data_IF_787697641113
#
_entry.id   IF_787697641113
#
_cell.length_a   1.000
_cell.length_b   1.000
_cell.length_c   1.000
_cell.angle_alpha   90.00
_cell.angle_beta   90.00
_cell.angle_gamma   90.00
#
_symmetry.space_group_name_H-M   'P 1'
#
loop_
_entity.id
_entity.type
_entity.pdbx_description
1 polymer ?
#
# COMPACT_ATOMS: atom_id res chain seq x y z
N UNK A 1 -5.58 -36.29 14.30
CA UNK A 1 -5.33 -35.89 13.04
C UNK A 1 -5.88 -33.96 13.54
N UNK A 2 -4.95 -32.99 13.68
CA UNK A 2 -5.91 -31.88 13.66
C UNK A 2 -6.12 -31.09 12.05
N UNK A 3 -6.91 -30.51 12.05
CA UNK A 3 -7.41 -29.55 10.58
C UNK A 3 -6.44 -29.53 9.88
N UNK A 4 -6.66 -29.46 8.43
CA UNK A 4 -5.52 -29.17 7.58
C UNK A 4 -4.95 -27.04 8.53
N UNK A 5 -4.30 -26.60 7.82
CA UNK A 5 -3.87 -25.39 8.40
C UNK A 5 -4.51 -25.07 9.59
N UNK A 6 -5.04 -25.37 10.67
CA UNK A 6 -5.42 -25.18 11.83
C UNK A 6 -4.23 -24.27 12.94
N UNK A 7 -2.72 -24.21 12.35
CA UNK A 7 -1.96 -23.82 13.26
C UNK A 7 -1.66 -22.21 12.71
N UNK A 8 -2.47 -21.46 11.50
CA UNK A 8 -2.98 -20.48 11.38
C UNK A 8 -4.28 -20.08 11.90
N UNK A 9 -4.10 -18.93 13.05
CA UNK A 9 -5.71 -18.56 13.46
C UNK A 9 -5.93 -17.28 13.36
N UNK A 10 -6.34 -16.62 12.62
CA UNK A 10 -7.02 -15.12 12.25
C UNK A 10 -7.49 -14.77 13.62
N UNK A 11 -7.04 -13.26 13.68
CA UNK A 11 -7.57 -12.96 14.95
C UNK A 11 -7.98 -11.13 14.66
N UNK A 12 -9.17 -10.23 15.61
CA UNK A 12 -9.12 -8.92 15.24
C UNK A 12 -7.46 -8.11 15.03
N UNK A 13 -6.89 -8.90 15.71
CA UNK A 13 -5.48 -7.76 16.01
C UNK A 13 -4.56 -8.19 14.97
N UNK A 14 -4.60 -9.28 14.00
CA UNK A 14 -3.73 -10.00 13.42
C UNK A 14 -3.56 -11.44 13.14
N UNK A 15 -2.65 -11.92 12.60
CA UNK A 15 -2.68 -13.56 11.97
C UNK A 15 -2.00 -13.93 13.15
N UNK A 16 -2.21 -14.99 14.43
CA UNK A 16 -1.51 -15.67 14.91
C UNK A 16 -0.93 -17.12 14.11
N UNK A 17 0.43 -17.37 14.40
CA UNK A 17 1.58 -18.60 13.85
C UNK A 17 1.70 -19.34 15.42
N UNK A 18 0.56 -19.92 15.38
CA UNK A 18 0.77 -21.10 16.59
C UNK A 18 1.67 -22.07 17.15
N UNK A 19 2.50 -22.77 16.39
CA UNK A 19 3.53 -23.17 16.91
C UNK A 19 4.62 -22.29 17.06
N UNK A 20 4.78 -21.29 16.24
CA UNK A 20 6.13 -20.21 16.07
C UNK A 20 5.86 -19.37 17.52
N UNK A 21 4.81 -18.87 18.16
CA UNK A 21 4.23 -18.15 18.98
C UNK A 21 4.50 -16.71 18.46
N UNK A 22 4.06 -16.32 16.96
CA UNK A 22 4.63 -15.15 16.44
C UNK A 22 2.92 -15.00 15.38
N UNK A 23 2.89 -13.44 15.24
CA UNK A 23 2.09 -12.58 14.73
C UNK A 23 1.93 -12.27 13.16
N UNK A 24 1.26 -12.06 12.48
CA UNK A 24 1.45 -11.85 10.86
C UNK A 24 0.68 -10.30 11.25
N UNK A 25 1.34 -9.12 10.90
CA UNK A 25 0.73 -7.42 10.93
C UNK A 25 -0.14 -7.82 11.98
N UNK A 26 0.64 -7.81 13.53
CA UNK A 26 -0.22 -7.17 14.90
C UNK A 26 -0.63 -5.87 14.85
N UNK A 27 -1.77 -5.81 15.46
CA UNK A 27 -2.30 -3.96 15.14
C UNK A 27 -1.96 -3.55 16.91
N UNK A 28 -1.43 -4.74 17.97
CA UNK A 28 -0.47 -4.77 19.11
C UNK A 28 0.44 -4.83 19.50
N UNK A 29 1.04 -4.64 20.15
CA UNK A 29 2.29 -5.42 21.15
C UNK A 29 2.52 -6.49 20.71
N UNK A 30 3.44 -7.25 21.23
CA UNK A 30 3.71 -9.12 20.93
C UNK A 30 5.04 -9.35 21.20
N UNK A 31 5.51 -10.32 21.33
CA UNK A 31 6.79 -10.67 21.40
C UNK A 31 7.59 -11.19 20.05
N UNK A 32 6.89 -11.79 19.23
CA UNK A 32 7.48 -11.90 17.88
C UNK A 32 6.30 -11.27 16.81
N UNK A 33 6.75 -10.62 16.05
CA UNK A 33 5.91 -9.75 15.16
C UNK A 33 6.75 -10.18 13.38
N UNK A 34 5.97 -10.65 12.44
CA UNK A 34 5.99 -10.61 11.21
C UNK A 34 5.28 -9.53 10.43
N UNK A 35 5.95 -8.69 9.91
CA UNK A 35 5.28 -7.41 9.12
C UNK A 35 5.66 -7.08 8.24
N UNK A 36 4.24 -7.14 6.72
CA UNK A 36 4.45 -7.04 5.75
C UNK A 36 4.73 -5.99 4.89
N UNK A 37 4.25 -4.72 5.31
CA UNK A 37 4.54 -3.70 5.49
C UNK A 37 4.33 -2.44 6.79
N UNK A 38 4.94 -1.46 5.93
CA UNK A 38 4.75 0.15 7.27
C UNK A 38 3.47 0.76 7.27
N UNK A 39 2.63 0.15 6.53
CA UNK A 39 1.40 1.15 6.91
C UNK A 39 0.95 0.57 8.47
N UNK A 40 -0.10 1.85 8.55
CA UNK A 40 -0.26 1.65 10.37
C UNK A 40 -1.61 0.67 10.77
N UNK A 41 -2.08 0.11 9.77
CA UNK A 41 -3.01 -0.92 10.11
C UNK A 41 -2.22 -2.10 10.02
N UNK A 42 -1.07 -2.43 9.43
CA UNK A 42 0.03 -3.76 9.46
C UNK A 42 0.81 -3.27 10.63
N UNK A 43 1.03 -2.25 11.02
CA UNK A 43 2.83 -1.91 11.64
C UNK A 43 2.09 -1.22 12.77
N UNK A 44 3.31 -1.69 13.90
CA UNK A 44 2.71 -1.01 15.39
C UNK A 44 3.95 -0.98 15.98
N UNK A 45 4.38 0.08 16.97
CA UNK A 45 5.76 -0.10 17.99
C UNK A 45 5.10 -1.38 19.22
N UNK A 46 6.51 -1.18 19.41
CA UNK A 46 6.28 -2.02 20.74
C UNK A 46 6.53 -3.23 20.85
N UNK A 47 7.01 -4.38 19.60
CA UNK A 47 7.27 -5.53 19.71
C UNK A 47 8.43 -6.03 20.39
N UNK A 48 8.45 -7.33 20.85
CA UNK A 48 10.10 -8.18 21.55
C UNK A 48 10.92 -8.00 19.84
N UNK A 49 10.20 -8.90 19.21
CA UNK A 49 11.20 -9.44 17.85
C UNK A 49 10.04 -9.11 17.02
N UNK A 50 10.85 -8.08 16.11
CA UNK A 50 10.35 -7.78 14.69
C UNK A 50 11.10 -7.94 13.41
N UNK A 51 10.12 -8.70 12.62
CA UNK A 51 11.06 -9.46 11.13
C UNK A 51 10.31 -8.86 10.15
N UNK A 52 11.09 -8.16 9.10
CA UNK A 52 10.25 -7.36 8.05
C UNK A 52 11.48 -6.88 7.19
N UNK A 53 11.40 -6.38 5.73
CA UNK A 53 11.87 -6.15 5.03
C UNK A 53 13.02 -4.77 5.42
N UNK A 54 14.11 -4.36 4.93
CA UNK A 54 14.83 -3.69 5.64
C UNK A 54 14.29 -2.06 5.42
N UNK A 55 13.77 -1.94 4.12
CA UNK A 55 12.67 -0.77 3.63
C UNK A 55 11.54 -0.31 4.75
N UNK A 56 10.96 -1.79 4.98
CA UNK A 56 9.83 -2.03 5.85
C UNK A 56 10.09 -1.35 7.35
N UNK A 57 11.44 -1.83 7.75
CA UNK A 57 12.07 -1.18 9.13
C UNK A 57 12.25 0.00 9.48
N UNK A 58 12.75 0.63 7.87
CA UNK A 58 12.85 1.93 8.46
C UNK A 58 11.91 2.92 8.11
N UNK A 59 10.88 2.53 7.43
CA UNK A 59 9.60 3.17 7.41
C UNK A 59 8.99 3.12 9.29
N UNK A 60 8.94 1.90 9.63
CA UNK A 60 8.54 1.45 11.13
C UNK A 60 9.46 2.33 12.07
N UNK A 61 11.09 2.76 12.02
CA UNK A 61 11.84 3.60 12.52
C UNK A 61 11.10 4.83 12.76
N UNK A 62 11.20 5.29 11.02
CA UNK A 62 10.52 6.92 10.84
C UNK A 62 9.31 7.12 11.83
N UNK A 63 7.88 5.89 11.48
CA UNK A 63 7.10 6.25 12.08
C UNK A 63 6.67 6.35 13.48
N UNK A 64 7.24 5.17 13.98
CA UNK A 64 7.39 4.38 15.39
C UNK A 64 7.95 4.40 16.26
N UNK A 65 9.21 4.81 15.87
CA UNK A 65 10.36 4.79 16.55
C UNK A 65 11.17 3.74 16.96
N UNK A 66 10.76 2.30 16.15
CA UNK A 66 11.10 1.14 16.36
C UNK A 66 12.67 1.15 15.93
N UNK A 67 13.32 0.72 16.67
CA UNK A 67 14.62 0.09 16.62
C UNK A 67 15.33 -1.01 17.52
N UNK A 68 14.83 -1.22 18.47
CA UNK A 68 15.54 -2.35 19.49
C UNK A 68 14.33 -3.78 18.96
N UNK A 69 15.05 -4.95 18.79
CA UNK A 69 14.20 -6.21 18.12
C UNK A 69 13.89 -6.34 16.87
N UNK A 70 14.34 -5.33 15.75
CA UNK A 70 14.62 -5.33 14.50
C UNK A 70 15.52 -6.62 14.20
N UNK A 71 14.81 -7.17 12.93
CA UNK A 71 15.64 -8.42 12.07
C UNK A 71 15.07 -7.90 10.52
N UNK A 72 16.48 -7.36 9.78
CA UNK A 72 16.04 -7.42 7.99
C UNK A 72 15.83 -8.19 7.90
N UNK A 73 14.78 -8.89 6.96
CA UNK A 73 14.81 -10.16 6.29
C UNK A 73 15.06 -9.69 4.62
N UNK A 74 16.12 -9.91 3.82
CA UNK A 74 15.93 -9.79 2.38
C UNK A 74 14.87 -10.46 1.54
N UNK A 75 14.21 -10.31 0.40
CA UNK A 75 13.78 -10.91 -0.35
C UNK A 75 14.37 -11.99 -0.63
N UNK A 76 13.18 -13.12 -0.84
CA UNK A 76 13.49 -14.56 -0.97
C UNK A 76 14.36 -15.04 0.45
N UNK A 77 14.59 -14.68 1.35
CA UNK A 77 15.44 -14.77 2.31
C UNK A 77 14.06 -15.70 3.34
N UNK A 78 14.93 -16.62 4.17
CA UNK A 78 13.74 -17.95 4.65
C UNK A 78 14.20 -17.55 5.96
N UNK A 79 13.72 -17.35 7.31
CA UNK A 79 13.87 -16.80 8.45
C UNK A 79 13.17 -18.07 8.94
N UNK A 80 14.25 -19.00 10.17
CA UNK A 80 13.80 -20.24 11.30
C UNK A 80 13.11 -19.59 12.01
N UNK A 81 12.02 -19.70 12.12
CA UNK A 81 11.22 -19.35 13.53
C UNK A 81 11.11 -20.66 14.42
N UNK A 82 10.27 -20.70 15.66
CA UNK A 82 10.00 -21.31 16.45
C UNK A 82 9.27 -22.70 16.15
N UNK A 83 9.28 -23.71 16.51
CA UNK A 83 7.54 -24.56 16.41
C UNK A 83 8.11 -25.02 15.04
N UNK A 84 9.67 -24.82 14.51
CA UNK A 84 9.77 -25.47 13.23
C UNK A 84 8.72 -24.96 11.82
N UNK A 85 8.62 -23.64 11.96
CA UNK A 85 7.63 -22.78 11.04
C UNK A 85 9.22 -22.02 10.51
N UNK A 86 9.17 -22.28 9.01
CA UNK A 86 9.88 -21.46 7.86
C UNK A 86 8.91 -20.22 7.31
N UNK A 87 9.61 -18.47 7.71
CA UNK A 87 8.87 -17.39 6.81
C UNK A 87 9.76 -16.77 6.29
N UNK A 88 9.11 -17.42 4.32
CA UNK A 88 10.10 -16.11 3.55
C UNK A 88 9.18 -14.91 2.60
N UNK A 89 10.03 -13.93 2.93
CA UNK A 89 9.39 -12.66 2.49
C UNK A 89 9.66 -12.69 0.43
N UNK A 90 8.80 -12.42 0.20
CA UNK A 90 8.37 -12.40 -1.28
C UNK A 90 7.45 -11.31 -1.66
N UNK A 91 8.13 -9.87 -2.84
CA UNK A 91 7.62 -9.00 -3.16
C UNK A 91 5.67 -8.95 -3.42
N UNK A 92 5.65 -7.58 -2.63
CA UNK A 92 3.85 -7.45 -2.76
C UNK A 92 3.40 -6.28 -3.87
N UNK A 93 4.57 -5.73 -4.21
CA UNK A 93 4.22 -4.50 -5.05
C UNK A 93 3.57 -3.43 -4.62
N UNK A 94 3.08 -3.10 -3.41
CA UNK A 94 2.09 -2.36 -2.76
C UNK A 94 3.21 -1.33 -2.45
N UNK A 95 3.82 -0.37 -1.58
CA UNK A 95 5.16 0.01 -1.78
C UNK A 95 6.90 -0.30 -1.02
N UNK A 96 6.76 0.50 -0.85
CA UNK A 96 8.28 0.56 -0.88
C UNK A 96 8.36 -1.00 0.32
N UNK A 97 9.31 -1.74 0.57
CA UNK A 97 9.62 -2.82 1.22
C UNK A 97 8.71 -4.14 1.08
N UNK A 98 7.36 -3.76 0.81
CA UNK A 98 5.91 -4.49 1.15
C UNK A 98 6.59 -5.89 0.67
N UNK A 99 6.10 -6.76 0.75
CA UNK A 99 6.08 -8.27 1.34
C UNK A 99 4.89 -9.44 1.59
N UNK A 100 4.56 -9.94 0.29
CA UNK A 100 4.21 -11.19 0.74
C UNK A 100 5.16 -12.17 2.02
N UNK A 101 4.18 -13.03 2.87
CA UNK A 101 5.25 -13.73 3.78
C UNK A 101 4.27 -14.99 3.59
N UNK A 102 5.10 -16.31 2.77
CA UNK A 102 5.07 -17.08 2.46
C UNK A 102 5.85 -18.00 4.18
N UNK A 103 4.57 -19.12 4.65
CA UNK A 103 4.63 -19.48 5.71
C UNK A 103 4.89 -20.91 5.08
N UNK A 104 5.38 -21.74 5.52
CA UNK A 104 5.56 -23.11 5.63
C UNK A 104 6.13 -23.95 7.05
N UNK A 105 5.33 -25.15 7.29
CA UNK A 105 4.85 -25.97 8.36
C UNK A 105 4.88 -26.95 8.40
N UNK A 106 5.07 -28.06 8.58
CA UNK A 106 4.20 -29.75 8.37
C UNK A 106 4.46 -30.13 7.33
N UNK A 107 4.87 -29.39 5.82
CA UNK A 107 4.17 -29.38 4.43
C UNK A 107 3.46 -28.85 3.66
N UNK A 108 2.59 -27.85 4.55
CA UNK A 108 2.18 -27.12 4.30
C UNK A 108 2.47 -25.47 3.92
N UNK A 109 1.79 -24.92 2.80
CA UNK A 109 2.04 -23.53 2.59
C UNK A 109 1.09 -22.90 2.56
N UNK A 110 0.89 -21.33 2.96
CA UNK A 110 0.07 -20.24 3.48
C UNK A 110 0.87 -18.83 3.22
N UNK A 111 0.42 -18.18 2.48
CA UNK A 111 0.68 -17.39 1.94
C UNK A 111 -0.08 -15.95 2.63
N UNK A 112 0.48 -15.05 3.51
CA UNK A 112 -0.17 -14.07 3.66
C UNK A 112 0.35 -12.74 2.70
N UNK A 113 -0.17 -12.14 1.85
CA UNK A 113 0.00 -11.08 0.79
C UNK A 113 0.22 -9.85 1.43
N UNK A 114 -0.11 -9.39 2.90
CA UNK A 114 -0.36 -8.02 2.76
C UNK A 114 -1.35 -7.47 1.95
N UNK A 115 -1.23 -5.87 1.83
CA UNK A 115 -1.74 -5.23 0.56
C UNK A 115 -1.13 -5.55 -0.11
N UNK A 116 -1.10 -5.49 -1.40
CA UNK A 116 -0.70 -6.05 -2.97
C UNK A 116 -1.07 -5.07 -4.42
N UNK A 117 0.00 -5.04 -5.31
CA UNK A 117 -0.43 -4.31 -6.00
C UNK A 117 0.35 -5.32 -7.66
N UNK A 118 -0.62 -5.57 -8.51
CA UNK A 118 0.39 -6.42 -9.49
C UNK A 118 0.84 -5.83 -10.85
N UNK A 119 0.14 -3.81 -10.86
CA UNK A 119 0.95 -3.00 -11.88
C UNK A 119 1.80 -2.46 -11.10
N UNK A 120 2.92 -2.66 -11.92
CA UNK A 120 4.07 -2.02 -12.18
C UNK A 120 3.95 -0.89 -11.08
N UNK A 121 5.25 -0.62 -10.77
CA UNK A 121 5.14 0.48 -9.48
C UNK A 121 6.71 1.04 -9.62
N UNK A 122 7.33 2.15 -10.44
CA UNK A 122 8.49 2.56 -10.02
C UNK A 122 9.52 2.66 -8.34
N UNK A 123 8.37 2.46 -7.99
CA UNK A 123 8.59 3.03 -6.19
C UNK A 123 8.96 1.41 -5.14
N UNK A 124 8.77 0.33 -5.65
CA UNK A 124 8.48 -0.76 -5.21
C UNK A 124 9.01 -2.36 -5.71
N UNK A 125 9.17 -3.34 -5.10
CA UNK A 125 9.55 -4.79 -6.09
C UNK A 125 8.28 -4.51 -6.89
N UNK A 126 8.17 -5.22 -7.79
CA UNK A 126 6.99 -6.07 -8.60
C UNK A 126 6.25 -6.97 -7.72
N UNK A 127 5.43 -7.31 -7.71
CA UNK A 127 4.49 -8.36 -7.10
C UNK A 127 5.00 -10.05 -7.48
N UNK A 128 5.09 -10.97 -6.96
CA UNK A 128 5.64 -12.14 -7.57
C UNK A 128 4.53 -12.94 -6.80
N UNK A 129 3.94 -13.74 -8.54
CA UNK A 129 3.04 -14.96 -7.90
C UNK A 129 3.53 -16.04 -7.45
N UNK A 130 2.96 -16.65 -6.19
CA UNK A 130 3.70 -17.88 -5.86
C UNK A 130 2.89 -19.18 -5.16
N UNK A 131 3.08 -20.53 -5.63
CA UNK A 131 2.24 -21.31 -5.52
C UNK A 131 2.01 -21.80 -4.12
N UNK A 132 0.61 -21.56 -3.29
CA UNK A 132 0.57 -21.83 -2.18
C UNK A 132 -0.58 -22.91 -1.73
N UNK A 133 -1.14 -23.60 -0.27
CA UNK A 133 -2.14 -24.45 -0.25
C UNK A 133 -3.09 -23.10 0.16
N UNK A 134 -3.18 -22.40 0.96
CA UNK A 134 -3.86 -21.44 1.23
C UNK A 134 -3.61 -19.96 1.02
N UNK A 135 -4.25 -19.02 0.18
CA UNK A 135 -3.88 -17.81 0.16
C UNK A 135 -4.75 -16.80 0.90
N UNK A 136 -3.85 -15.92 1.98
CA UNK A 136 -4.48 -15.29 2.65
C UNK A 136 -4.62 -13.85 2.04
N UNK A 137 -5.51 -13.26 1.09
CA UNK A 137 -5.75 -11.92 0.59
C UNK A 137 -6.30 -11.08 0.93
N UNK A 138 -6.06 -9.65 0.46
CA UNK A 138 -6.54 -8.60 0.86
C UNK A 138 -7.60 -8.33 -0.26
N UNK A 139 -9.12 -7.08 -0.53
CA UNK A 139 -10.31 -6.90 -0.61
C UNK A 139 -10.29 -5.59 -0.82
N UNK A 140 -9.82 -4.73 -0.73
CA UNK A 140 -9.56 -3.18 -0.54
C UNK A 140 -10.68 -2.50 -1.48
N UNK A 141 -10.28 -3.61 -2.83
CA UNK A 141 -10.82 -2.91 -4.14
C UNK A 141 -11.90 -4.38 -4.40
N UNK A 142 -12.12 -5.06 -3.21
CA UNK A 142 -12.82 -6.31 -4.27
C UNK A 142 -14.63 -6.00 -4.43
N UNK A 143 -15.03 -4.76 -4.99
CA UNK A 143 -16.06 -5.27 -5.96
C UNK A 143 -15.57 -5.05 -7.20
N UNK A 144 -16.32 -5.30 -8.20
CA UNK A 144 -16.37 -5.40 -9.72
C UNK A 144 -16.65 -4.01 -10.19
N UNK A 145 -16.88 -2.89 -9.51
CA UNK A 145 -16.57 -2.03 -10.35
C UNK A 145 -15.22 -0.78 -10.05
N UNK A 146 -14.43 -1.48 -9.18
CA UNK A 146 -13.30 -0.80 -8.92
C UNK A 146 -12.31 -1.63 -10.01
N UNK A 147 -12.03 -0.60 -11.12
CA UNK A 147 -11.28 -1.11 -11.97
C UNK A 147 -10.32 -0.15 -12.64
N UNK A 148 -8.93 -0.23 -12.25
CA UNK A 148 -7.85 0.71 -12.72
C UNK A 148 -7.39 1.09 -13.73
N UNK A 149 -7.66 2.69 -14.37
CA UNK A 149 -7.09 2.70 -15.74
C UNK A 149 -5.71 2.97 -15.57
N UNK A 150 -4.86 2.47 -16.95
CA UNK A 150 -3.23 2.63 -17.07
C UNK A 150 -2.85 4.20 -16.19
N UNK A 151 -1.37 3.87 -15.43
CA UNK A 151 -1.48 5.05 -14.53
C UNK A 151 -0.96 6.40 -15.78
N UNK A 152 -0.79 5.82 -16.93
CA UNK A 152 -0.04 6.99 -18.05
C UNK A 152 -1.06 7.98 -18.00
N UNK A 153 -2.86 7.67 -18.11
CA UNK A 153 -3.85 8.17 -18.65
C UNK A 153 -3.90 9.07 -17.01
N UNK A 154 -3.97 8.74 -16.37
CA UNK A 154 -4.01 9.55 -14.95
C UNK A 154 -2.59 10.51 -15.09
N UNK A 155 -1.80 9.91 -15.08
CA UNK A 155 -0.33 11.18 -15.34
C UNK A 155 -0.59 12.23 -16.35
N UNK A 156 -1.45 12.18 -17.59
CA UNK A 156 -1.36 12.60 -18.75
C UNK A 156 -2.91 13.64 -18.06
N UNK A 157 -3.57 13.30 -17.32
CA UNK A 157 -4.81 14.69 -16.63
C UNK A 157 -3.61 15.31 -15.93
N UNK A 158 -2.76 15.16 -15.07
CA UNK A 158 -1.76 16.19 -14.42
C UNK A 158 -1.17 16.99 -14.88
N UNK A 159 -0.57 16.80 -16.18
CA UNK A 159 0.56 17.41 -17.13
C UNK A 159 -0.73 18.24 -17.82
N UNK A 160 -1.69 17.94 -18.66
CA UNK A 160 -2.56 18.42 -19.42
C UNK A 160 -3.37 19.59 -18.41
N UNK A 161 -3.62 19.27 -17.03
CA UNK A 161 -4.32 20.40 -16.03
C UNK A 161 -3.20 21.66 -16.21
N UNK A 162 -2.17 20.97 -15.92
CA UNK A 162 -0.98 22.09 -15.59
C UNK A 162 -0.54 22.87 -16.92
N UNK A 163 -0.28 22.00 -18.25
CA UNK A 163 0.09 22.95 -19.36
C UNK A 163 -1.23 23.72 -19.82
N UNK A 164 -2.90 23.82 -19.51
CA UNK A 164 -3.49 24.68 -19.67
C UNK A 164 -3.58 25.98 -18.94
N UNK A 165 -2.86 25.56 -17.81
CA UNK A 165 -3.29 26.91 -16.43
C UNK A 165 -1.69 27.53 -16.01
N UNK A 166 -1.13 27.54 -16.79
CA UNK A 166 0.52 28.37 -16.38
C UNK A 166 0.24 28.93 -15.16
N UNK A 167 -0.75 30.01 -14.87
CA UNK A 167 -0.29 30.96 -13.88
C UNK A 167 -0.97 30.02 -12.82
N UNK A 168 -1.21 29.12 -12.46
CA UNK A 168 -1.72 28.02 -11.81
C UNK A 168 -1.05 27.13 -11.16
N UNK A 169 -1.21 26.22 -10.09
CA UNK A 169 -0.47 25.36 -9.62
C UNK A 169 -1.46 24.12 -10.09
N UNK A 170 -0.94 22.49 -10.00
CA UNK A 170 -2.27 21.78 -9.47
C UNK A 170 -1.28 20.99 -8.30
N UNK A 171 -2.67 21.09 -7.15
CA UNK A 171 -2.05 20.19 -5.97
C UNK A 171 -2.96 18.88 -5.97
N UNK A 172 -1.97 17.89 -5.45
CA UNK A 172 -2.09 16.46 -5.59
C UNK A 172 -2.38 16.39 -3.87
N UNK A 173 -3.33 15.59 -3.65
CA UNK A 173 -3.46 14.92 -2.38
C UNK A 173 -3.23 13.26 -2.70
N UNK A 174 -2.38 12.88 -2.19
CA UNK A 174 -1.97 11.78 -1.84
C UNK A 174 -0.98 11.36 -0.62
N UNK A 175 -1.29 10.05 -0.30
CA UNK A 175 -0.56 9.78 1.52
C UNK A 175 0.67 9.78 1.47
N UNK A 176 0.95 9.75 2.27
CA UNK A 176 3.00 10.28 2.45
C UNK A 176 3.47 9.12 2.22
N UNK A 177 2.82 7.82 2.70
CA UNK A 177 3.32 6.35 2.16
C UNK A 177 3.31 5.89 1.23
N UNK A 178 3.83 5.49 0.09
CA UNK A 178 3.47 4.71 -1.16
C UNK A 178 2.49 5.66 -1.78
N UNK A 179 1.56 5.92 -2.03
CA UNK A 179 1.21 7.02 -2.71
C UNK A 179 1.66 8.29 -3.39
N UNK A 180 2.14 9.22 -2.57
CA UNK A 180 2.84 10.76 -2.83
C UNK A 180 3.85 10.15 -4.03
N UNK A 181 5.11 9.04 -3.46
CA UNK A 181 6.09 8.94 -3.95
C UNK A 181 5.88 8.40 -5.18
N UNK A 182 5.04 7.43 -5.21
CA UNK A 182 4.37 6.82 -6.75
C UNK A 182 4.02 7.87 -8.01
N UNK A 183 3.14 9.02 -7.28
CA UNK A 183 2.97 9.86 -8.32
C UNK A 183 3.91 10.44 -8.99
N UNK A 184 4.60 10.61 -7.52
CA UNK A 184 5.88 11.72 -8.09
C UNK A 184 6.76 10.94 -9.26
N UNK A 185 7.03 9.33 -9.43
CA UNK A 185 8.33 9.01 -9.70
C UNK A 185 7.56 8.42 -11.13
N UNK A 186 5.84 8.45 -11.25
CA UNK A 186 4.87 8.15 -12.63
C UNK A 186 5.42 9.42 -13.23
N UNK A 187 5.06 10.96 -12.42
CA UNK A 187 5.76 11.74 -12.90
C UNK A 187 6.91 11.76 -13.77
N UNK A 188 7.66 11.83 -13.59
CA UNK A 188 9.40 11.59 -13.66
C UNK A 188 9.11 10.85 -14.91
N UNK A 189 8.57 9.47 -14.61
CA UNK A 189 8.91 8.58 -16.04
C UNK A 189 7.84 8.88 -17.40
N UNK A 190 6.92 9.82 -16.93
CA UNK A 190 6.04 10.92 -17.67
C UNK A 190 7.07 11.82 -18.63
N UNK A 191 8.16 12.04 -17.95
CA UNK A 191 9.22 12.84 -18.71
C UNK A 191 8.59 14.25 -18.09
N UNK A 192 8.16 14.48 -16.75
CA UNK A 192 7.93 15.68 -15.87
C UNK A 192 9.26 15.91 -15.32
N UNK A 193 10.40 17.10 -15.47
CA UNK A 193 11.63 17.58 -14.98
C UNK A 193 11.91 18.60 -14.13
N UNK A 194 10.71 19.55 -14.58
CA UNK A 194 10.44 20.64 -13.04
C UNK A 194 10.59 20.25 -12.08
N UNK A 195 10.56 21.21 -10.78
CA UNK A 195 10.93 21.13 -9.27
C UNK A 195 8.90 20.47 -8.95
N UNK A 196 8.47 19.81 -8.38
CA UNK A 196 8.11 19.47 -7.51
C UNK A 196 7.87 19.98 -6.10
N UNK A 197 7.17 20.75 -5.95
CA UNK A 197 6.22 21.02 -4.67
C UNK A 197 5.75 20.07 -3.33
N UNK A 198 6.38 20.04 -2.00
CA UNK A 198 6.24 19.25 -0.97
C UNK A 198 5.42 20.34 0.07
N UNK A 199 3.94 19.70 0.64
CA UNK A 199 3.98 19.97 1.90
C UNK A 199 4.97 19.07 3.03
N UNK A 200 4.98 19.99 4.39
CA UNK A 200 6.27 19.33 4.60
C UNK A 200 6.03 17.93 5.39
N UNK A 201 4.83 17.72 5.90
CA UNK A 201 4.32 15.71 5.55
C UNK A 201 4.78 15.02 5.01
N UNK A 202 5.10 15.43 4.09
CA UNK A 202 5.16 14.53 2.54
C UNK A 202 7.18 14.32 2.75
N UNK A 203 7.28 15.36 3.14
CA UNK A 203 9.17 15.25 3.10
C UNK A 203 10.07 14.37 3.23
N UNK A 204 10.18 13.80 4.88
CA UNK A 204 10.10 12.74 5.72
C UNK A 204 10.30 11.21 4.76
N UNK A 205 8.77 10.84 4.18
CA UNK A 205 9.03 9.85 3.94
C UNK A 205 9.39 9.41 2.36
N UNK A 206 9.38 10.73 1.00
CA UNK A 206 10.38 11.17 0.10
C UNK A 206 11.57 10.89 0.65
N UNK A 207 11.97 11.39 1.09
CA UNK A 207 13.64 11.11 1.62
C UNK A 207 14.06 9.80 1.90
N UNK A 208 13.28 9.23 2.91
CA UNK A 208 13.48 8.23 3.16
C UNK A 208 13.31 6.85 2.03
N UNK A 209 12.25 7.10 0.86
CA UNK A 209 12.68 6.70 -0.39
C UNK A 209 13.63 6.33 -1.06
N UNK A 210 14.13 8.07 -0.94
CA UNK A 210 15.61 8.41 -1.96
C UNK A 210 16.46 7.88 -1.06
N UNK A 211 16.84 7.80 0.39
CA UNK A 211 18.12 6.95 0.63
C UNK A 211 17.96 5.49 0.55
N UNK A 212 16.56 4.62 -0.08
CA UNK A 212 16.18 3.92 -0.42
C UNK A 212 16.40 3.30 -2.07
N UNK A 213 17.14 4.39 -2.63
CA UNK A 213 17.53 4.79 -4.21
C UNK A 213 16.14 4.76 -5.00
N UNK A 214 15.00 5.15 -4.46
CA UNK A 214 14.12 5.58 -5.85
C UNK A 214 14.52 7.27 -6.18
N UNK A 215 14.50 7.46 -7.37
CA UNK A 215 14.82 8.68 -7.87
C UNK A 215 13.65 9.95 -8.09
N UNK A 216 12.99 10.23 -7.34
CA UNK A 216 12.28 11.13 -7.00
C UNK A 216 12.65 12.39 -8.08
N UNK A 217 13.63 12.74 -8.36
CA UNK A 217 13.76 13.87 -8.78
C UNK A 217 13.93 15.12 -7.93
N UNK A 218 14.12 16.18 -8.47
CA UNK A 218 14.40 17.87 -7.28
C UNK A 218 12.83 17.83 -6.85
N UNK A 219 12.28 17.97 -5.45
CA UNK A 219 11.60 18.31 -4.90
C UNK A 219 11.96 19.44 -3.77
N UNK A 220 10.74 20.69 -3.58
CA UNK A 220 11.57 21.66 -2.68
C UNK A 220 10.25 21.74 -1.75
N UNK A 221 10.04 22.07 -0.69
CA UNK A 221 9.15 22.79 0.05
C UNK A 221 8.67 23.65 0.02
N UNK A 222 7.08 23.64 0.27
CA UNK A 222 6.23 24.54 -0.36
C UNK A 222 6.69 25.66 1.03
N UNK A 223 6.80 25.11 2.13
CA UNK A 223 7.86 26.18 3.34
C UNK A 223 8.35 27.47 3.04
N UNK A 224 9.12 27.12 2.01
CA UNK A 224 10.24 27.87 1.61
C UNK A 224 10.65 28.55 0.82
N UNK A 225 9.16 28.51 0.03
CA UNK A 225 8.85 29.07 -1.41
C UNK A 225 7.61 30.33 -1.32
N UNK A 226 7.69 31.44 -2.22
CA UNK A 226 7.02 32.35 -2.19
C UNK A 226 5.61 32.18 -3.40
N UNK A 227 4.57 32.70 -3.14
CA UNK A 227 3.32 32.04 -4.29
C UNK A 227 3.63 31.89 -5.29
N UNK A 228 4.57 33.27 -6.16
CA UNK A 228 5.04 33.48 -7.24
C UNK A 228 5.79 32.20 -7.75
N UNK A 229 6.94 31.54 -7.05
CA UNK A 229 8.02 30.55 -7.72
C UNK A 229 7.13 28.98 -7.89
N UNK A 230 5.57 29.30 -7.49
CA UNK A 230 5.08 27.66 -7.64
C UNK A 230 4.14 28.07 -9.00
N UNK A 231 4.07 28.90 -9.37
CA UNK A 231 3.61 28.83 -10.46
C UNK A 231 3.66 27.79 -11.75
N UNK A 232 2.77 27.50 -12.25
CA UNK A 232 2.78 26.34 -13.03
C UNK A 232 3.59 24.72 -12.98
N UNK A 233 3.47 25.09 -11.51
CA UNK A 233 3.57 23.39 -10.42
C UNK A 233 2.99 22.68 -10.32
N UNK A 234 3.57 21.60 -9.64
CA UNK A 234 2.61 20.96 -9.46
C UNK A 234 3.44 20.41 -7.50
N UNK A 235 1.88 20.42 -6.64
CA UNK A 235 2.40 20.58 -5.45
C UNK A 235 1.89 19.11 -4.59
N UNK A 236 2.18 18.28 -4.30
CA UNK A 236 1.98 17.57 -3.50
C UNK A 236 1.51 18.01 -2.26
N UNK A 237 0.11 16.96 -1.37
CA UNK A 237 0.20 17.41 -0.16
C UNK A 237 -0.53 16.48 0.57
N UNK A 238 -1.05 16.25 1.83
CA UNK A 238 -2.01 14.82 2.38
C UNK A 238 -3.25 15.03 1.99
N UNK A 239 -4.30 14.65 1.83
CA UNK A 239 -5.91 14.99 1.55
C UNK A 239 -6.33 15.88 2.30
N UNK A 240 -5.81 15.89 3.57
CA UNK A 240 -6.33 17.10 4.51
C UNK A 240 -6.07 18.31 4.09
N UNK A 241 -4.76 18.65 3.65
CA UNK A 241 -4.74 19.95 3.17
C UNK A 241 -5.34 20.38 1.88
N UNK A 242 -6.07 19.53 1.36
CA UNK A 242 -6.52 20.48 -0.43
C UNK A 242 -7.27 21.03 0.18
N UNK A 243 -8.16 21.45 1.18
CA UNK A 243 -9.38 22.24 1.34
C UNK A 243 -8.88 23.10 3.16
N UNK A 244 -7.36 23.17 3.05
CA UNK A 244 -7.05 23.69 4.47
C UNK A 244 -6.55 25.02 4.07
N UNK A 245 -7.06 25.99 5.43
CA UNK A 245 -6.01 27.07 5.34
C UNK A 245 -4.70 27.28 4.88
N UNK A 246 -4.15 26.02 4.80
CA UNK A 246 -2.52 26.09 4.00
C UNK A 246 -2.69 26.08 2.73
N UNK A 247 -3.70 25.56 2.15
CA UNK A 247 -3.69 25.49 0.29
C UNK A 247 -3.76 27.03 -0.24
N UNK A 248 -3.97 28.39 1.05
CA UNK A 248 -4.45 29.63 0.35
C UNK A 248 -3.05 29.84 0.19
N UNK A 249 -2.02 29.22 0.14
CA UNK A 249 -0.41 30.11 0.06
C UNK A 249 -0.15 29.83 -1.42
N UNK A 250 -1.02 28.66 -1.87
CA UNK A 250 -0.66 28.08 -3.18
C UNK A 250 -1.16 29.12 -4.49
N UNK A 251 -0.76 29.33 -5.50
CA UNK A 251 -1.44 30.06 -6.83
C UNK A 251 -2.40 29.49 -7.20
N UNK A 252 -3.63 29.86 -7.18
CA UNK A 252 -4.71 29.33 -7.64
C UNK A 252 -5.07 27.95 -7.81
N UNK A 253 -4.99 26.87 -6.75
CA UNK A 253 -4.49 25.49 -7.21
C UNK A 253 -5.99 24.54 -7.64
N UNK A 254 -5.20 24.01 -8.82
CA UNK A 254 -6.59 22.66 -9.15
C UNK A 254 -6.21 21.96 -8.49
N UNK A 255 -7.35 21.47 -7.69
CA UNK A 255 -7.45 20.73 -6.54
C UNK A 255 -7.43 19.46 -7.56
N UNK A 256 -6.60 18.13 -7.49
CA UNK A 256 -6.39 17.09 -7.23
C UNK A 256 -6.49 15.88 -6.64
N UNK A 257 -6.95 14.78 -6.71
CA UNK A 257 -6.50 13.85 -5.85
C UNK A 257 -6.13 12.13 -6.06
N UNK A 258 -5.54 11.85 -5.62
CA UNK A 258 -5.13 10.02 -5.95
C UNK A 258 -5.94 9.31 -4.98
N UNK A 259 -6.59 8.58 -5.40
CA UNK A 259 -7.11 7.31 -5.01
C UNK A 259 -8.10 6.33 -5.97
N UNK A 260 -7.90 5.10 -5.87
CA UNK A 260 -8.77 3.96 -6.35
C UNK A 260 -10.06 4.49 -6.18
N UNK A 261 -10.63 5.11 -4.91
CA UNK A 261 -12.38 5.28 -4.45
C UNK A 261 -12.48 6.66 -5.74
N UNK A 262 -11.75 7.38 -6.16
CA UNK A 262 -12.03 8.56 -6.78
C UNK A 262 -12.81 7.85 -8.33
N UNK A 263 -13.03 6.52 -8.60
CA UNK A 263 -14.14 5.96 -9.57
C UNK A 263 -15.48 6.08 -9.52
N UNK A 264 -15.75 6.70 -7.93
CA UNK A 264 -17.31 6.97 -7.44
C UNK A 264 -17.18 8.57 -7.65
N UNK A 265 -17.86 8.72 -8.63
CA UNK A 265 -18.41 10.64 -8.21
C UNK A 265 -19.17 11.12 -7.74
N UNK A 266 -19.58 10.61 -6.92
CA UNK A 266 -20.13 11.05 -5.55
C UNK A 266 -19.44 11.21 -4.24
N UNK A 267 -17.91 10.63 -4.26
CA UNK A 267 -16.95 11.00 -3.62
C UNK A 267 -16.22 11.94 -3.71
N UNK A 268 -15.77 11.76 -5.77
CA UNK A 268 -15.12 13.08 -6.05
C UNK A 268 -15.82 14.51 -5.92
N UNK A 269 -17.34 14.61 -5.55
CA UNK A 269 -17.84 15.56 -5.37
C UNK A 269 -17.71 16.22 -3.67
N UNK A 270 -18.08 15.16 -3.26
CA UNK A 270 -17.98 15.61 -1.87
C UNK A 270 -16.35 16.35 -0.90
N UNK A 271 -15.42 15.78 -1.70
CA UNK A 271 -14.00 16.18 -1.50
C UNK A 271 -14.29 17.40 -2.29
N UNK A 272 -14.68 17.73 -2.93
CA UNK A 272 -14.71 19.07 -3.81
C UNK A 272 -13.31 19.05 -4.54
N UNK A 273 -13.23 17.89 -5.19
CA UNK A 273 -11.91 17.30 -6.10
C UNK A 273 -12.23 18.10 -7.44
N UNK A 274 -11.64 18.69 -8.10
CA UNK A 274 -11.58 18.89 -9.27
C UNK A 274 -10.83 18.31 -10.64
N UNK A 275 -9.80 17.56 -10.26
CA UNK A 275 -9.17 16.41 -11.02
C UNK A 275 -9.16 14.78 -10.27
N UNK A 276 -9.90 14.33 -10.33
CA UNK A 276 -10.08 12.89 -9.49
C UNK A 276 -9.14 12.05 -10.84
N UNK A 277 -8.33 11.47 -9.62
CA UNK A 277 -7.29 10.52 -10.27
C UNK A 277 -7.42 8.62 -9.88
N UNK A 278 -7.51 8.07 -10.35
CA UNK A 278 -8.02 6.89 -10.25
C UNK A 278 -6.31 5.94 -10.54
N UNK A 279 -5.78 6.22 -9.14
CA UNK A 279 -4.61 5.88 -8.35
C UNK A 279 -4.65 5.08 -7.30
N UNK A 280 -4.39 3.63 -7.28
CA UNK A 280 -4.44 3.14 -5.90
C UNK A 280 -3.18 2.15 -5.67
N UNK A 281 -2.45 1.85 -4.73
CA UNK A 281 -1.61 0.92 -4.92
C UNK A 281 -2.21 -0.45 -4.25
N UNK A 282 -3.30 -0.81 -4.45
CA UNK A 282 -3.83 -2.04 -4.25
C UNK A 282 -4.66 -2.65 -5.05
N UNK A 283 -4.37 -3.40 -5.63
CA UNK A 283 -5.28 -4.63 -6.40
C UNK A 283 -6.65 -4.25 -7.01
N UNK A 284 -6.80 -3.71 -8.24
CA UNK A 284 -8.26 -3.67 -8.58
C UNK A 284 -8.87 -5.22 -8.77
N UNK A 285 -10.49 -5.06 -8.93
CA UNK A 285 -11.06 -6.04 -8.81
C UNK A 285 -10.69 -7.19 -9.72
N UNK A 286 -10.12 -6.84 -11.27
CA UNK A 286 -9.18 -7.99 -11.73
C UNK A 286 -7.86 -8.42 -11.60
N UNK A 287 -7.25 -7.52 -10.79
CA UNK A 287 -6.16 -7.94 -10.64
C UNK A 287 -6.18 -9.07 -9.60
N UNK A 288 -6.94 -8.53 -8.39
CA UNK A 288 -7.74 -9.89 -6.96
C UNK A 288 -8.15 -11.29 -7.99
N UNK A 289 -8.95 -11.37 -8.95
CA UNK A 289 -9.24 -12.28 -9.31
C UNK A 289 -8.07 -13.08 -10.63
N UNK A 290 -7.55 -12.42 -10.88
CA UNK A 290 -6.56 -13.07 -11.86
C UNK A 290 -5.55 -13.31 -10.73
N UNK A 291 -5.08 -12.96 -9.85
CA UNK A 291 -4.30 -13.58 -8.89
C UNK A 291 -4.82 -14.98 -8.30
N UNK A 292 -5.92 -14.78 -7.56
CA UNK A 292 -6.41 -16.03 -7.26
C UNK A 292 -6.36 -17.28 -7.92
N UNK A 293 -6.98 -17.28 -9.39
CA UNK A 293 -7.12 -17.69 -10.60
C UNK A 293 -5.95 -18.80 -10.77
N UNK A 294 -4.33 -17.23 -10.50
CA UNK A 294 -3.00 -17.87 -10.93
C UNK A 294 -2.26 -18.80 -9.80
N UNK A 295 -2.67 -18.41 -8.64
CA UNK A 295 -2.26 -18.78 -7.32
C UNK A 295 -2.65 -20.32 -7.30
N UNK A 296 -3.90 -20.22 -7.89
CA UNK A 296 -5.01 -21.29 -7.44
C UNK A 296 -4.44 -22.19 -6.65
N UNK A 297 -4.78 -21.79 -5.17
CA UNK A 297 -4.65 -22.73 -3.62
C UNK A 297 -6.14 -23.53 -3.41
N UNK A 298 -5.71 -24.12 -2.39
CA UNK A 298 -6.60 -25.36 -1.84
C UNK A 298 -8.19 -24.31 -1.54
N UNK A 299 -7.32 -23.47 -0.77
CA UNK A 299 -8.70 -22.54 -0.44
C UNK A 299 -7.87 -20.84 -0.54
N UNK A 300 -8.79 -19.52 -0.42
CA UNK A 300 -8.26 -18.58 -0.32
C UNK A 300 -9.07 -18.01 0.83
N UNK A 301 -8.54 -17.11 1.45
CA UNK A 301 -8.77 -16.40 2.78
C UNK A 301 -9.18 -15.18 2.59
N UNK A 302 -10.41 -14.29 3.05
CA UNK A 302 -10.17 -13.09 2.45
C UNK A 302 -10.58 -12.29 3.66
N UNK A 303 -9.64 -11.07 3.42
CA UNK A 303 -9.82 -10.06 4.21
C UNK A 303 -9.25 -8.62 4.00
N UNK A 304 -9.30 -7.81 5.03
CA UNK A 304 -8.97 -6.35 4.58
C UNK A 304 -10.05 -5.66 3.43
N UNK A 305 -11.40 -5.38 3.59
CA UNK A 305 -12.14 -5.03 2.62
C UNK A 305 -13.73 -5.53 2.47
N UNK A 306 -14.25 -5.45 1.46
CA UNK A 306 -16.10 -6.19 1.03
C UNK A 306 -15.83 -7.11 0.19
N UNK A 307 -15.58 -8.10 1.02
CA UNK A 307 -15.96 -9.77 0.87
C UNK A 307 -16.67 -10.37 -0.11
N UNK A 308 -17.81 -9.89 -0.09
CA UNK A 308 -18.81 -10.55 -0.75
C UNK A 308 -19.00 -10.93 -1.83
N UNK A 309 -18.55 -9.56 -2.42
CA UNK A 309 -18.35 -9.95 -4.41
C UNK A 309 -17.38 -10.99 -4.65
N UNK A 310 -16.05 -10.57 -3.70
CA UNK A 310 -15.36 -12.06 -4.10
C UNK A 310 -15.43 -13.22 -3.48
N UNK A 311 -16.11 -13.62 -2.66
CA UNK A 311 -16.34 -14.46 -2.22
C UNK A 311 -17.39 -15.04 -3.10
N UNK A 312 -18.22 -14.24 -3.61
CA UNK A 312 -19.21 -14.73 -4.61
C UNK A 312 -18.52 -15.01 -5.98
N UNK A 313 -17.67 -14.15 -6.28
CA UNK A 313 -16.89 -14.61 -7.35
C UNK A 313 -16.21 -15.95 -7.63
N UNK A 314 -15.28 -16.33 -6.13
CA UNK A 314 -14.31 -17.63 -5.67
C UNK A 314 -15.56 -18.75 -6.29
N UNK A 315 -17.07 -18.49 -5.50
CA UNK A 315 -17.98 -19.64 -6.05
C UNK A 315 -18.62 -20.16 -7.05
N UNK A 316 -18.73 -18.97 -8.37
CA UNK A 316 -18.74 -19.33 -9.30
C UNK A 316 -17.67 -19.51 -9.75
N UNK A 317 -16.63 -19.39 -10.11
CA UNK A 317 -15.39 -20.14 -10.33
C UNK A 317 -14.92 -21.13 -9.87
N UNK A 318 -15.91 -21.94 -8.83
CA UNK A 318 -15.80 -23.23 -8.06
C UNK A 318 -13.99 -23.38 -7.42
N UNK A 319 -14.75 -21.95 -7.14
CA UNK A 319 -12.61 -21.80 -5.60
C UNK A 319 -13.67 -22.17 -4.52
N UNK A 320 -12.76 -22.46 -3.80
CA UNK A 320 -13.27 -22.78 -2.04
C UNK A 320 -12.50 -20.97 -1.64
N UNK A 321 -13.33 -20.73 -1.11
CA UNK A 321 -12.70 -19.47 -0.18
C UNK A 321 -13.79 -19.09 1.24
N UNK A 322 -13.29 -18.29 2.08
CA UNK A 322 -14.33 -17.98 3.35
C UNK A 322 -13.69 -16.56 3.56
N UNK A 323 -14.15 -15.74 4.44
CA UNK A 323 -13.69 -14.09 4.83
C UNK A 323 -13.41 -14.80 5.96
N UNK A 324 -12.49 -14.07 6.48
CA UNK A 324 -11.71 -13.39 7.86
C UNK A 324 -12.45 -12.53 8.41
N UNK A 325 -12.92 -12.87 9.63
CA UNK A 325 -13.95 -11.64 10.37
C UNK A 325 -12.74 -11.18 10.93
N UNK A 326 -11.90 -10.22 10.22
CA UNK A 326 -10.97 -9.09 11.00
C UNK A 326 -11.83 -8.08 10.96
N UNK A 327 -12.35 -7.64 12.41
CA UNK A 327 -12.78 -6.25 13.02
C UNK A 327 -12.31 -5.26 12.69
N UNK A 328 -12.95 -4.44 12.52
CA UNK A 328 -11.71 -2.87 12.86
C UNK A 328 -10.42 -2.12 11.50
N UNK A 329 -9.95 -3.10 9.95
CA UNK A 329 -9.57 -2.88 9.10
C UNK A 329 -10.50 -2.42 8.19
N UNK A 330 -11.36 -2.20 8.18
CA UNK A 330 -12.22 -1.01 6.95
C UNK A 330 -12.07 0.15 7.02
N UNK A 331 -11.68 0.63 5.59
CA UNK A 331 -11.57 2.04 5.25
C UNK A 331 -10.47 2.54 5.31
N UNK A 332 -9.43 2.77 4.02
CA UNK A 332 -8.75 3.89 4.17
C UNK A 332 -8.37 5.52 4.32
N UNK A 333 -10.27 5.67 4.33
CA UNK A 333 -10.85 6.76 4.26
C UNK A 333 -10.66 7.92 4.85
N UNK A 334 -10.52 7.69 6.05
CA UNK A 334 -10.05 8.42 7.02
C UNK A 334 -8.61 9.37 6.84
#
# INVERSE_FOLDING_TARGET
MSAPFSWIEPHPSGIRIVPADAWVDPSQAVDTALVTHGHADHACGGHGETYATPETLAIMELRYATRDGATPVEYSETVRLKGGVDATYIPAGHVLGSAQILLEHAGERVIITGDYKRRADPTCRPFEVMPCDIFITEATFGLPLFTHPPIEDEIAKLTKALAGNPEACVQVGAYALGKAQRVIAELRRAGHTQPIYLHGAMEKMCRLYEEHGVDLGELRLVADHEKDDMRGSIIISPPSALNDRWSRRLPSPITAMASGWMRVRGRARQRGVELPLIISDHADWNELANTIAEVNPQETWITHGREDALLRWCELTQQKARALAMVGREEEDE
#
